data_IF_811557944932
#
_entry.id   IF_811557944932
#
_cell.length_a   1.000
_cell.length_b   1.000
_cell.length_c   1.000
_cell.angle_alpha   90.00
_cell.angle_beta   90.00
_cell.angle_gamma   90.00
#
_symmetry.space_group_name_H-M   'P 1'
#
loop_
_entity.id
_entity.type
_entity.pdbx_description
1 polymer ?
#
# COMPACT_ATOMS: atom_id res chain seq x y z
N UNK A 1 21.26 9.07 -11.92
CA UNK A 1 20.17 7.79 -12.63
C UNK A 1 19.35 7.06 -11.04
N UNK A 2 18.22 7.33 -11.11
CA UNK A 2 17.01 6.89 -9.77
C UNK A 2 17.11 5.57 -10.15
N UNK A 3 17.30 4.56 -9.40
CA UNK A 3 16.34 3.08 -9.10
C UNK A 3 14.91 3.68 -9.01
N UNK A 4 14.38 3.66 -9.84
CA UNK A 4 12.64 3.33 -10.23
C UNK A 4 12.83 1.59 -10.45
N UNK A 5 11.49 1.27 -9.21
CA UNK A 5 10.61 -0.12 -9.55
C UNK A 5 11.31 -0.47 -10.63
N UNK A 6 12.27 -1.56 -10.49
CA UNK A 6 12.73 -2.83 -11.20
C UNK A 6 11.23 -3.76 -11.84
N UNK A 7 10.68 -3.21 -12.89
CA UNK A 7 9.39 -3.89 -13.56
C UNK A 7 10.30 -5.08 -14.07
N UNK A 8 11.21 -5.99 -13.42
CA UNK A 8 11.58 -6.94 -14.54
C UNK A 8 10.22 -8.33 -14.24
N UNK A 9 9.55 -8.49 -15.23
CA UNK A 9 9.24 -9.48 -15.01
C UNK A 9 10.20 -10.88 -14.94
N UNK A 10 9.86 -11.52 -14.09
CA UNK A 10 10.23 -12.72 -13.59
C UNK A 10 10.08 -13.71 -14.76
N UNK A 11 10.90 -14.92 -15.08
CA UNK A 11 11.02 -15.81 -15.82
C UNK A 11 9.31 -16.54 -16.47
N UNK A 12 8.49 -15.85 -16.03
CA UNK A 12 7.09 -16.33 -15.90
C UNK A 12 6.21 -15.34 -16.20
N UNK A 13 6.71 -13.90 -17.04
CA UNK A 13 5.78 -12.94 -16.87
C UNK A 13 5.48 -11.97 -16.06
N UNK A 14 5.20 -12.60 -14.58
CA UNK A 14 5.19 -11.77 -13.16
C UNK A 14 5.69 -10.55 -12.92
N UNK A 15 4.56 -9.61 -12.80
CA UNK A 15 5.50 -7.98 -12.57
C UNK A 15 5.41 -7.93 -11.03
N UNK A 16 6.96 -8.25 -10.36
CA UNK A 16 7.61 -8.42 -9.34
C UNK A 16 7.93 -7.28 -9.05
N UNK A 17 7.62 -6.41 -8.01
CA UNK A 17 8.05 -4.84 -7.50
C UNK A 17 8.81 -5.07 -6.77
N UNK A 18 10.27 -5.23 -6.98
CA UNK A 18 11.44 -4.81 -6.69
C UNK A 18 11.89 -3.39 -5.46
N UNK A 19 11.72 -3.26 -4.40
CA UNK A 19 12.19 -2.02 -4.08
C UNK A 19 13.87 -1.70 -4.15
N UNK A 20 13.84 -0.81 -4.93
CA UNK A 20 15.17 -0.29 -5.14
C UNK A 20 15.55 0.37 -3.27
N UNK A 21 16.88 -0.23 -2.95
CA UNK A 21 17.70 0.01 -1.83
C UNK A 21 17.23 1.46 -1.17
N UNK A 22 16.46 2.55 -1.60
CA UNK A 22 16.10 3.93 -0.96
C UNK A 22 14.38 4.07 -0.08
N UNK A 23 14.71 3.92 0.96
CA UNK A 23 13.11 4.55 1.53
C UNK A 23 12.87 5.31 1.21
N UNK A 24 11.71 5.66 0.54
CA UNK A 24 10.83 7.34 0.62
C UNK A 24 11.25 8.09 1.99
N UNK A 25 10.86 9.51 1.69
CA UNK A 25 10.98 10.15 2.95
C UNK A 25 9.18 10.15 4.08
N UNK A 26 8.65 9.68 3.15
CA UNK A 26 6.96 9.69 3.58
C UNK A 26 7.53 7.83 4.43
N UNK A 27 7.84 7.21 4.49
CA UNK A 27 8.29 5.67 4.88
C UNK A 27 9.07 6.16 6.42
N UNK A 28 10.14 6.76 5.71
CA UNK A 28 11.33 7.09 6.75
C UNK A 28 10.42 7.57 7.91
N UNK A 29 9.43 8.67 7.69
CA UNK A 29 8.57 9.91 8.80
C UNK A 29 7.62 8.94 9.64
N UNK A 30 7.02 7.99 8.73
CA UNK A 30 6.20 7.13 9.48
C UNK A 30 6.70 6.03 9.80
N UNK A 31 8.31 5.57 9.86
CA UNK A 31 8.72 4.53 10.72
C UNK A 31 8.93 5.19 11.64
N UNK A 32 9.33 6.85 12.17
CA UNK A 32 9.78 7.05 13.10
C UNK A 32 8.50 7.60 13.99
N UNK A 33 7.22 8.35 13.08
CA UNK A 33 6.12 8.59 13.99
C UNK A 33 5.09 7.16 14.60
N UNK A 34 5.46 6.24 13.68
CA UNK A 34 5.06 4.49 14.28
C UNK A 34 5.96 3.83 15.50
N UNK A 35 7.09 3.95 15.87
CA UNK A 35 8.50 3.88 16.78
C UNK A 35 7.46 4.75 18.01
N UNK A 36 7.46 6.18 17.78
CA UNK A 36 6.98 7.03 18.74
C UNK A 36 5.34 5.93 19.23
N UNK A 37 4.64 6.09 18.50
CA UNK A 37 3.19 5.32 18.62
C UNK A 37 3.77 4.12 19.71
N UNK A 38 4.82 3.44 19.69
CA UNK A 38 4.50 2.19 20.15
C UNK A 38 5.25 2.14 21.43
N UNK A 39 6.07 3.16 21.65
CA UNK A 39 6.45 4.10 22.92
C UNK A 39 5.30 4.65 23.95
N UNK A 40 4.06 4.43 23.74
CA UNK A 40 2.75 4.77 24.64
C UNK A 40 3.02 6.00 24.85
N UNK A 41 2.15 6.43 26.12
CA UNK A 41 1.47 7.24 26.23
C UNK A 41 2.41 8.65 26.30
N UNK A 42 3.89 8.63 26.38
CA UNK A 42 4.88 9.63 26.38
C UNK A 42 5.35 9.76 24.91
N UNK A 43 5.27 8.90 23.98
CA UNK A 43 5.76 8.98 22.58
C UNK A 43 4.38 9.49 22.17
N UNK A 44 3.30 9.55 22.18
CA UNK A 44 2.17 9.61 21.37
C UNK A 44 2.32 11.49 21.06
N UNK A 45 2.62 12.57 21.96
CA UNK A 45 2.50 13.59 21.18
C UNK A 45 3.50 13.67 19.97
N UNK A 46 4.76 13.29 20.17
CA UNK A 46 5.98 13.21 19.29
C UNK A 46 5.90 12.40 18.16
N UNK A 47 4.67 11.42 17.92
CA UNK A 47 4.35 10.31 17.18
C UNK A 47 3.39 11.50 16.30
N UNK A 48 2.09 11.90 16.56
CA UNK A 48 1.42 13.25 16.43
C UNK A 48 2.46 14.24 15.57
N UNK A 49 3.13 15.04 16.39
CA UNK A 49 3.75 16.19 15.41
C UNK A 49 4.43 15.38 14.21
N UNK A 50 5.04 13.89 14.35
CA UNK A 50 6.14 13.55 13.54
C UNK A 50 5.21 13.56 12.07
N UNK A 51 3.92 12.37 12.74
CA UNK A 51 2.89 12.49 11.52
C UNK A 51 2.52 13.56 10.97
N UNK A 52 2.10 14.57 11.15
CA UNK A 52 1.55 16.23 10.97
C UNK A 52 2.84 16.45 10.09
N UNK A 53 3.93 16.63 10.17
CA UNK A 53 5.14 16.95 9.53
C UNK A 53 5.36 16.12 8.48
N UNK A 54 5.07 14.53 8.21
CA UNK A 54 5.27 13.79 7.00
C UNK A 54 3.87 14.42 6.48
N UNK A 55 2.34 14.63 6.49
CA UNK A 55 1.52 15.16 6.26
C UNK A 55 2.23 16.74 4.96
N UNK A 56 2.62 17.69 5.90
CA UNK A 56 3.04 18.52 5.45
C UNK A 56 4.11 18.21 4.45
N UNK A 57 5.53 17.83 4.34
CA UNK A 57 6.40 17.48 3.95
C UNK A 57 6.01 16.45 2.55
N UNK A 58 5.17 15.86 2.68
CA UNK A 58 5.19 14.48 1.73
C UNK A 58 3.34 14.39 1.06
N UNK A 59 2.80 14.98 1.48
CA UNK A 59 1.19 14.75 1.40
C UNK A 59 0.65 13.48 1.39
N UNK A 60 1.07 12.97 2.16
CA UNK A 60 1.03 11.11 2.66
C UNK A 60 0.68 11.28 3.78
N UNK A 61 -0.73 10.98 4.29
CA UNK A 61 -1.79 10.25 5.09
C UNK A 61 -1.35 9.12 5.54
N UNK A 62 -0.29 8.64 6.40
CA UNK A 62 -0.19 7.49 7.13
C UNK A 62 -0.42 7.22 8.54
N UNK A 63 -1.19 6.63 8.92
CA UNK A 63 -1.98 6.36 10.47
C UNK A 63 -0.33 6.19 11.24
N UNK A 64 0.38 6.66 12.53
CA UNK A 64 0.81 6.11 13.17
C UNK A 64 0.56 4.39 13.92
N UNK A 65 -0.37 4.06 13.88
CA UNK A 65 -0.64 2.98 14.11
C UNK A 65 -0.87 1.94 13.42
N UNK A 66 -0.97 2.23 12.02
CA UNK A 66 -1.13 1.12 11.12
C UNK A 66 0.03 0.35 11.18
N UNK A 67 0.41 -0.78 10.35
CA UNK A 67 1.53 -1.65 10.61
C UNK A 67 2.04 -1.99 8.72
N UNK A 68 2.68 -1.29 8.85
CA UNK A 68 3.59 -1.46 7.05
C UNK A 68 4.98 -2.21 7.11
N UNK A 69 5.29 -3.17 6.85
CA UNK A 69 6.65 -3.45 6.81
C UNK A 69 7.67 -2.54 6.49
N UNK A 70 9.00 -2.46 6.86
CA UNK A 70 10.03 -1.49 6.65
C UNK A 70 10.54 -2.05 5.46
N UNK A 71 10.04 -2.56 4.34
CA UNK A 71 10.19 -2.71 3.00
C UNK A 71 9.38 -1.78 1.61
N UNK A 72 8.10 -1.87 1.93
CA UNK A 72 7.54 -0.98 1.30
C UNK A 72 7.77 0.39 0.67
N UNK A 73 7.16 0.36 -0.81
CA UNK A 73 7.91 1.33 -1.28
C UNK A 73 6.69 2.23 -1.80
N UNK A 74 7.17 3.36 -1.51
CA UNK A 74 6.06 4.36 -1.90
C UNK A 74 6.83 5.27 -2.71
N UNK A 75 7.34 5.37 -4.12
CA UNK A 75 7.42 6.08 -4.97
C UNK A 75 7.94 7.77 -5.28
N UNK A 76 6.06 7.76 -5.43
CA UNK A 76 5.57 9.09 -4.85
C UNK A 76 4.42 9.27 -3.70
N UNK A 77 4.73 10.16 -2.66
CA UNK A 77 3.71 10.00 -1.80
C UNK A 77 2.50 10.31 -1.52
N UNK A 78 2.05 11.05 -2.74
CA UNK A 78 1.01 12.70 -2.61
C UNK A 78 -0.42 11.62 -3.06
N UNK A 79 -0.83 12.39 -2.11
CA UNK A 79 -2.05 11.57 -1.76
C UNK A 79 -2.51 10.24 -1.39
N UNK A 80 -1.15 9.54 -1.07
CA UNK A 80 -1.37 7.97 -0.54
C UNK A 80 -2.36 8.52 0.84
N UNK A 81 -3.56 7.57 1.57
CA UNK A 81 -3.68 7.30 2.75
C UNK A 81 -3.73 5.83 3.05
N UNK A 82 -3.18 5.67 4.26
CA UNK A 82 -3.20 4.70 5.13
C UNK A 82 -3.87 4.27 6.20
N UNK A 83 -5.21 4.22 6.52
CA UNK A 83 -5.69 3.89 7.73
C UNK A 83 -5.28 3.31 9.50
N UNK A 84 -5.58 3.42 10.12
CA UNK A 84 -4.96 3.13 11.58
C UNK A 84 -4.77 1.77 11.49
N UNK A 85 -6.19 0.90 10.81
CA UNK A 85 -5.64 -0.56 10.70
C UNK A 85 -5.33 -1.66 10.03
N UNK A 86 -4.62 -0.54 8.81
CA UNK A 86 -4.12 -1.68 8.21
C UNK A 86 -3.08 -1.83 7.50
N UNK A 87 -2.62 -3.25 7.67
CA UNK A 87 -1.34 -3.93 7.55
C UNK A 87 -0.44 -4.10 6.03
N UNK A 88 0.34 -3.98 5.75
CA UNK A 88 0.98 -3.41 4.39
C UNK A 88 2.03 -4.51 4.96
N UNK A 89 2.45 -6.06 3.98
CA UNK A 89 3.50 -6.77 3.80
C UNK A 89 5.05 -6.10 3.09
N UNK A 90 5.73 -6.97 3.29
CA UNK A 90 6.90 -6.66 2.55
C UNK A 90 7.14 -6.55 1.00
N UNK A 91 8.03 -5.54 0.89
CA UNK A 91 7.74 -5.70 -0.81
C UNK A 91 6.71 -4.54 -2.10
N UNK A 92 6.03 -4.47 -0.93
CA UNK A 92 4.69 -4.31 -1.36
C UNK A 92 4.98 -2.72 -1.93
N UNK A 93 4.31 -2.30 -3.51
CA UNK A 93 4.29 -1.21 -4.27
C UNK A 93 3.17 -0.01 -3.90
N UNK A 94 3.26 1.10 -3.38
CA UNK A 94 2.19 1.64 -3.24
C UNK A 94 2.18 3.09 -4.33
N UNK A 95 1.39 3.52 -5.19
CA UNK A 95 1.29 4.29 -6.47
C UNK A 95 0.51 5.78 -5.83
N UNK A 96 0.79 6.68 -6.28
CA UNK A 96 0.46 8.21 -5.99
C UNK A 96 -1.03 8.22 -5.83
N UNK A 97 -1.60 8.54 -5.07
CA UNK A 97 -3.52 8.93 -4.47
C UNK A 97 -4.14 7.77 -4.59
N UNK A 98 -3.36 6.41 -3.82
CA UNK A 98 -3.66 5.13 -3.50
C UNK A 98 -4.77 4.90 -2.07
N UNK A 99 -5.35 4.97 -1.45
CA UNK A 99 -5.78 4.72 -0.22
C UNK A 99 -6.42 3.25 0.24
N UNK A 100 -6.27 3.35 1.44
CA UNK A 100 -6.35 2.45 2.14
C UNK A 100 -7.18 2.20 3.31
N UNK A 101 -8.70 2.30 3.12
CA UNK A 101 -9.84 3.23 3.68
C UNK A 101 -10.30 2.56 4.22
N UNK A 102 -11.54 2.78 5.30
CA UNK A 102 -12.41 2.01 6.02
C UNK A 102 -13.70 2.25 5.31
N UNK A 103 -14.75 1.13 4.45
CA UNK A 103 -15.88 1.19 3.97
C UNK A 103 -16.53 1.90 5.02
N UNK A 104 -17.11 1.76 6.22
CA UNK A 104 -17.86 1.45 6.96
C UNK A 104 -17.19 2.89 8.33
N UNK A 105 -17.78 3.85 9.15
CA UNK A 105 -17.18 3.91 10.16
C UNK A 105 -17.25 3.47 11.75
N UNK A 106 -16.95 1.69 11.74
CA UNK A 106 -16.55 0.67 13.07
C UNK A 106 -15.90 1.05 13.92
N UNK A 107 -15.74 0.69 14.70
CA UNK A 107 -14.54 0.72 15.48
C UNK A 107 -14.37 -0.76 15.43
N UNK A 108 -13.16 -0.77 15.70
CA UNK A 108 -12.06 -2.09 15.36
C UNK A 108 -11.42 -2.16 13.62
N UNK A 109 -11.11 -3.43 13.55
CA UNK A 109 -10.63 -3.76 12.15
C UNK A 109 -11.30 -3.41 11.27
N UNK A 110 -11.38 -2.25 10.37
CA UNK A 110 -11.78 -1.73 9.43
C UNK A 110 -11.22 -0.95 7.67
N UNK A 111 -9.82 -1.50 8.06
CA UNK A 111 -8.78 -1.32 6.54
C UNK A 111 -7.92 -2.64 6.03
N UNK A 112 -7.45 -2.82 5.05
CA UNK A 112 -7.29 -3.68 4.23
C UNK A 112 -6.26 -4.33 5.16
N UNK A 113 -6.26 -5.54 4.93
CA UNK A 113 -4.53 -6.50 4.58
C UNK A 113 -4.21 -6.84 3.87
N UNK A 114 -2.86 -5.97 3.03
CA UNK A 114 -2.24 -6.11 1.87
C UNK A 114 -1.33 -6.87 2.21
N UNK A 115 -1.28 -7.67 1.28
CA UNK A 115 0.14 -9.02 1.80
C UNK A 115 1.71 -8.25 0.97
N UNK A 116 2.43 -8.86 0.83
CA UNK A 116 3.76 -9.28 0.29
C UNK A 116 3.42 -9.15 -1.41
N UNK A 117 4.86 -8.03 -1.92
CA UNK A 117 4.67 -7.76 -2.89
C UNK A 117 3.48 -7.80 -3.91
N UNK A 118 2.99 -6.86 -3.54
CA UNK A 118 1.52 -6.17 -4.39
C UNK A 118 1.82 -5.01 -4.98
N UNK A 119 1.48 -4.89 -5.95
CA UNK A 119 1.29 -3.72 -6.63
C UNK A 119 -0.08 -3.83 -6.37
N UNK A 120 -0.06 -2.17 -5.99
CA UNK A 120 -0.97 -1.04 -5.69
C UNK A 120 -1.39 0.05 -6.66
N UNK A 121 -1.74 -0.04 -7.69
CA UNK A 121 -2.13 1.27 -9.01
C UNK A 121 -2.20 2.59 -8.60
N UNK A 122 -1.81 3.53 -9.54
CA UNK A 122 -2.23 4.77 -8.89
C UNK A 122 -3.51 5.01 -8.58
N UNK A 123 -3.74 5.93 -7.15
CA UNK A 123 -5.15 6.31 -7.56
C UNK A 123 -6.19 5.35 -7.27
N UNK A 124 -6.11 3.96 -6.96
CA UNK A 124 -6.16 3.03 -6.27
C UNK A 124 -7.21 2.83 -4.81
N UNK A 125 -8.39 2.60 -4.72
CA UNK A 125 -8.93 3.07 -3.01
C UNK A 125 -9.54 1.73 -2.97
N UNK A 126 -8.82 1.00 -1.69
CA UNK A 126 -8.99 -0.43 -1.48
C UNK A 126 -9.63 0.28 -0.04
N UNK A 127 -11.34 -0.49 0.03
CA UNK A 127 -11.95 -0.16 1.10
C UNK A 127 -12.66 -1.52 2.05
N UNK A 128 -12.77 -0.94 3.06
CA UNK A 128 -12.89 -2.04 4.28
C UNK A 128 -11.83 -2.71 5.04
N UNK A 129 -11.95 -4.15 5.75
CA UNK A 129 -10.90 -4.98 6.40
C UNK A 129 -11.03 -6.21 5.20
N UNK A 130 -11.24 -6.04 3.52
CA UNK A 130 -10.81 -7.15 2.98
C UNK A 130 -9.32 -7.44 3.13
N UNK A 131 -9.04 -8.24 2.39
CA UNK A 131 -7.45 -9.37 1.74
C UNK A 131 -7.50 -8.99 0.63
N UNK A 132 -6.24 -8.62 0.80
CA UNK A 132 -5.35 -8.75 -0.47
C UNK A 132 -4.13 -9.14 -0.78
N UNK A 133 -4.18 -10.22 -1.66
CA UNK A 133 -3.08 -11.70 -1.15
C UNK A 133 -1.64 -11.12 -1.69
N UNK A 134 -0.96 -11.85 -1.50
CA UNK A 134 0.33 -11.78 -1.78
C UNK A 134 0.28 -11.63 -3.45
N UNK A 135 1.50 -11.03 -4.23
CA UNK A 135 1.71 -10.91 -5.22
C UNK A 135 0.68 -10.21 -6.58
N UNK A 136 -0.77 -9.87 -5.81
CA UNK A 136 -1.71 -9.39 -6.41
C UNK A 136 -1.24 -8.09 -6.98
N UNK A 137 -2.25 -7.75 -7.77
CA UNK A 137 -2.03 -6.08 -8.66
C UNK A 137 -3.69 -5.55 -8.64
N UNK A 138 -3.41 -4.41 -8.14
CA UNK A 138 -4.19 -3.76 -7.90
C UNK A 138 -4.30 -2.45 -9.44
N UNK A 139 -5.28 -2.58 -10.23
CA UNK A 139 -5.24 -1.64 -11.20
C UNK A 139 -5.39 0.21 -10.65
N UNK A 140 -4.79 0.54 -11.83
CA UNK A 140 -5.01 2.11 -11.22
C UNK A 140 -6.15 2.84 -11.13
N UNK A 141 -6.74 3.71 -10.45
CA UNK A 141 -8.36 4.15 -10.12
C UNK A 141 -9.37 2.70 -9.91
N UNK A 142 -8.83 1.31 -9.19
CA UNK A 142 -9.67 0.57 -8.95
C UNK A 142 -9.96 0.37 -7.70
N UNK A 143 -11.46 0.46 -7.57
CA UNK A 143 -11.91 0.17 -5.88
C UNK A 143 -12.58 -0.89 -5.68
N UNK A 144 -11.54 -1.47 -4.65
CA UNK A 144 -11.69 -2.54 -4.16
C UNK A 144 -12.60 -2.98 -2.78
N UNK A 145 -13.65 -3.67 -2.72
CA UNK A 145 -14.23 -3.95 -1.91
C UNK A 145 -14.72 -5.19 -1.61
N UNK A 146 -13.93 -5.76 -2.16
CA UNK A 146 -13.68 -7.54 -1.67
C UNK A 146 -12.52 -8.55 -1.58
N UNK A 147 -12.34 -9.56 -1.05
CA UNK A 147 -11.26 -9.72 -0.94
C UNK A 147 -10.28 -10.12 -2.06
N UNK A 148 -8.97 -9.92 -2.60
CA UNK A 148 -7.97 -10.61 -3.69
C UNK A 148 -7.32 -11.27 -3.30
N UNK A 149 -7.29 -12.22 -4.24
CA UNK A 149 -6.64 -14.14 -4.37
C UNK A 149 -5.19 -13.21 -4.47
N UNK A 150 -4.39 -14.17 -3.96
CA UNK A 150 -2.75 -14.07 -4.09
C UNK A 150 -2.71 -14.63 -5.64
N UNK A 151 -1.78 -13.46 -6.46
CA UNK A 151 -1.47 -13.46 -7.58
C UNK A 151 -2.72 -12.91 -8.66
N UNK A 152 -3.37 -12.68 -8.21
CA UNK A 152 -4.68 -12.32 -9.01
C UNK A 152 -4.01 -10.56 -8.78
N UNK A 153 -5.16 -10.30 -10.25
CA UNK A 153 -5.18 -9.09 -11.01
C UNK A 153 -6.78 -8.59 -10.82
N UNK A 154 -6.89 -7.00 -10.04
CA UNK A 154 -8.03 -6.99 -10.03
C UNK A 154 -8.24 -5.24 -10.46
N UNK A 155 -9.04 -4.97 -10.92
CA UNK A 155 -9.46 -3.72 -12.11
C UNK A 155 -10.88 -3.34 -12.16
N UNK A 156 -11.34 -1.99 -12.22
CA UNK A 156 -12.41 -1.45 -12.37
C UNK A 156 -13.02 -0.79 -10.98
N UNK A 157 -14.27 -0.35 -11.18
CA UNK A 157 -15.03 0.48 -10.22
C UNK A 157 -16.35 -0.27 -10.49
N UNK A 158 -17.01 -1.18 -9.31
CA UNK A 158 -16.08 -2.02 -8.24
C UNK A 158 -15.28 -2.88 -8.79
N UNK A 159 -13.83 -2.84 -8.24
CA UNK A 159 -13.12 -4.17 -8.83
C UNK A 159 -13.33 -5.13 -9.30
N UNK A 160 -12.98 -6.15 -9.83
CA UNK A 160 -13.42 -7.46 -10.32
C UNK A 160 -11.89 -8.07 -10.69
N UNK A 161 -12.11 -9.17 -10.53
CA UNK A 161 -10.64 -10.07 -10.69
C UNK A 161 -10.42 -10.49 -12.40
N UNK A 162 -9.54 -10.12 -12.75
CA UNK A 162 -9.13 -10.52 -14.27
C UNK A 162 -8.45 -11.64 -14.08
N UNK A 163 -8.40 -12.66 -15.18
CA UNK A 163 -7.58 -13.60 -15.36
C UNK A 163 -6.41 -13.12 -15.79
N UNK A 164 -5.30 -13.03 -15.74
CA UNK A 164 -3.68 -12.29 -16.28
C UNK A 164 -3.83 -12.88 -17.85
N UNK A 165 -3.26 -11.70 -18.32
CA UNK A 165 -2.65 -12.03 -19.99
C UNK A 165 -1.26 -13.22 -19.80
N UNK A 166 -1.31 -14.26 -19.31
CA UNK A 166 -0.53 -15.28 -19.40
C UNK A 166 -0.93 -16.42 -20.36
N UNK A 167 -2.36 -16.54 -20.27
CA UNK A 167 -3.10 -17.23 -21.01
C UNK A 167 -3.72 -17.15 -22.23
N UNK A 168 -3.38 -16.30 -23.14
CA UNK A 168 -3.90 -15.88 -24.58
C UNK A 168 -2.63 -16.38 -25.61
N UNK A 169 -2.89 -17.37 -26.14
CA UNK A 169 -2.32 -18.09 -26.98
C UNK A 169 -2.77 -17.67 -28.04
N UNK A 170 -1.92 -17.00 -28.84
CA UNK A 170 -2.14 -16.87 -30.34
C UNK A 170 -3.14 -16.86 -31.27
N UNK A 171 -3.74 -15.18 -31.01
CA UNK A 171 -4.78 -14.44 -31.73
C UNK A 171 -4.27 -13.23 -32.52
#
# INVERSE_FOLDING_TARGET
MSAYVEMCGDRKGRIVARSGRRRSVAVRLYLLSHGACQAGRLGWPFAKLLHWTAKILTAADIDPRAHLHPTVYIPHATGVVIGETATVGADTVIMPGVVIGAQKLTSGKRHADVGARVMVGAGAKVLGPVVVGDDAIIGANAVVIDDVPPGATAVGVPARIVVGAGEDSDR
#
